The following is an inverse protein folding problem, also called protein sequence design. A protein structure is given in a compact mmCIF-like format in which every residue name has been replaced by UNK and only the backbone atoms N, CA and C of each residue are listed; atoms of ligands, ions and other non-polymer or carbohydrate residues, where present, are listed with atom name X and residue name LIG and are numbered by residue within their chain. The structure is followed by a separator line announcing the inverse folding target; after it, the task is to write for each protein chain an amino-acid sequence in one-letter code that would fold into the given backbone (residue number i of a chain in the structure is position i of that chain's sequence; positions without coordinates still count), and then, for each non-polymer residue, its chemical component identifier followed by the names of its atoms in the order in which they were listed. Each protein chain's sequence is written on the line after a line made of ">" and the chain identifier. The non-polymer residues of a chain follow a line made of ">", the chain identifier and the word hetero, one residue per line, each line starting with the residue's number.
data_IF_180864247016
#
_entry.id   IF_180864247016
#
_cell.length_a   1.000
_cell.length_b   1.000
_cell.length_c   1.000
_cell.angle_alpha   90.00
_cell.angle_beta   90.00
_cell.angle_gamma   90.00
#
_symmetry.space_group_name_H-M   'P 1'
#
loop_
_entity.id
_entity.type
_entity.pdbx_description
1 polymer ?
#
# COMPACT_ATOMS: atom_id res chain seq x y z
N UNK A 1 0.18 -15.95 -6.97
CA UNK A 1 1.44 -15.22 -6.40
C UNK A 1 1.60 -14.27 -5.63
N UNK A 2 1.99 -14.06 -4.44
CA UNK A 2 1.86 -13.52 -3.31
C UNK A 2 2.06 -11.99 -2.82
N UNK A 3 2.36 -11.45 -4.11
CA UNK A 3 2.29 -9.87 -4.37
C UNK A 3 1.03 -9.34 -5.21
N UNK A 4 0.30 -10.25 -5.37
CA UNK A 4 -0.82 -9.12 -6.39
C UNK A 4 -2.30 -9.60 -5.35
N UNK A 5 -2.72 -7.79 -5.62
CA UNK A 5 -4.19 -7.84 -4.72
C UNK A 5 -4.99 -7.51 -5.32
N UNK A 6 -6.52 -8.25 -5.00
CA UNK A 6 -7.54 -8.18 -5.96
C UNK A 6 -7.75 -6.69 -5.26
N UNK A 7 -8.53 -5.83 -6.22
CA UNK A 7 -9.18 -4.26 -5.97
C UNK A 7 -10.47 -4.26 -7.26
N UNK A 8 -11.31 -3.93 -6.32
CA UNK A 8 -12.75 -3.45 -7.47
C UNK A 8 -12.04 -2.10 -7.80
N UNK A 9 -12.42 -1.42 -9.14
CA UNK A 9 -12.58 -0.09 -9.21
C UNK A 9 -13.78 0.57 -9.40
N UNK A 10 -13.79 2.00 -8.36
CA UNK A 10 -14.80 2.44 -8.28
C UNK A 10 -15.03 3.54 -8.94
N UNK A 11 -14.04 4.40 -9.37
CA UNK A 11 -14.10 5.44 -10.10
C UNK A 11 -12.88 5.32 -10.92
N UNK A 12 -12.94 5.67 -11.71
CA UNK A 12 -11.45 5.95 -13.07
C UNK A 12 -11.29 7.73 -13.73
N UNK A 13 -10.84 8.45 -13.04
CA UNK A 13 -10.21 9.54 -13.35
C UNK A 13 -8.43 9.68 -13.81
N UNK A 14 -8.14 11.12 -13.16
CA UNK A 14 -6.44 10.76 -13.49
C UNK A 14 -5.82 9.71 -12.25
N UNK A 15 -6.74 9.63 -11.20
CA UNK A 15 -6.22 9.03 -10.04
C UNK A 15 -7.34 8.18 -10.14
N UNK A 16 -7.24 6.28 -10.29
CA UNK A 16 -8.26 5.54 -9.82
C UNK A 16 -8.75 5.56 -7.92
N UNK A 17 -9.76 5.27 -8.42
CA UNK A 17 -10.32 5.03 -6.50
C UNK A 17 -10.79 3.16 -6.48
N UNK A 18 -9.92 2.75 -5.70
CA UNK A 18 -10.29 1.05 -5.59
C UNK A 18 -10.36 0.66 -4.40
N UNK A 19 -11.16 -0.21 -4.22
CA UNK A 19 -11.69 -0.97 -2.71
C UNK A 19 -10.55 -2.57 -2.71
N UNK A 20 -10.73 -3.12 -1.28
CA UNK A 20 -9.66 -4.17 -1.44
C UNK A 20 -10.78 -5.16 -0.20
N UNK A 21 -10.15 -6.20 -0.05
CA UNK A 21 -11.20 -6.48 1.48
C UNK A 21 -10.68 -6.17 2.51
N UNK A 22 -9.40 -5.62 2.85
CA UNK A 22 -9.26 -4.02 3.69
C UNK A 22 -9.71 -3.10 3.85
N UNK A 23 -10.57 -2.45 2.65
CA UNK A 23 -11.10 -0.94 2.66
C UNK A 23 -10.38 0.04 1.06
N UNK A 24 -10.71 0.67 0.89
CA UNK A 24 -10.30 1.91 -0.01
C UNK A 24 -9.28 2.94 -0.05
N UNK A 25 -8.84 2.97 -1.05
CA UNK A 25 -7.46 3.40 -1.51
C UNK A 25 -7.89 4.05 -2.93
N UNK A 26 -6.49 5.14 -3.08
CA UNK A 26 -6.72 5.79 -4.54
C UNK A 26 -5.12 5.70 -4.91
N UNK A 27 -4.75 5.36 -6.11
CA UNK A 27 -3.77 5.02 -6.73
C UNK A 27 -3.72 6.00 -7.97
N UNK A 28 -2.25 5.61 -8.93
CA UNK A 28 -2.27 5.53 -10.41
C UNK A 28 -1.53 4.33 -10.79
N UNK A 29 -2.99 4.23 -12.52
CA UNK A 29 -2.65 2.87 -13.13
C UNK A 29 -1.41 3.28 -13.65
N UNK A 30 -0.53 2.30 -13.11
CA UNK A 30 0.64 1.96 -14.38
C UNK A 30 0.87 0.82 -15.53
N UNK A 31 -0.12 0.26 -15.64
CA UNK A 31 -0.42 -0.68 -16.69
C UNK A 31 -0.65 -0.18 -18.25
N UNK A 32 0.34 -0.52 -18.98
CA UNK A 32 0.14 -0.10 -20.59
C UNK A 32 -0.73 0.31 -21.57
N UNK A 33 -2.23 -0.46 -21.08
CA UNK A 33 -3.68 0.24 -21.02
C UNK A 33 -4.46 0.53 -20.07
N UNK A 34 -5.93 1.18 -20.35
CA UNK A 34 -6.30 1.89 -19.07
C UNK A 34 -7.00 0.85 -19.09
N UNK A 35 -7.27 0.59 -17.69
CA UNK A 35 -8.12 -0.90 -17.16
C UNK A 35 -9.49 -0.60 -17.82
N UNK A 36 -10.25 -1.53 -18.20
CA UNK A 36 -11.75 -1.58 -18.90
C UNK A 36 -12.62 -2.88 -18.01
N UNK A 37 -11.73 -3.43 -17.38
CA UNK A 37 -12.49 -4.34 -16.12
C UNK A 37 -12.85 -3.72 -14.73
N UNK A 38 -14.09 -4.51 -14.22
CA UNK A 38 -13.88 -4.31 -12.77
C UNK A 38 -13.05 -4.42 -11.74
N UNK A 39 -12.65 -5.17 -12.15
CA UNK A 39 -11.78 -6.14 -10.83
C UNK A 39 -10.50 -6.62 -11.84
N UNK A 40 -9.39 -6.40 -10.86
CA UNK A 40 -8.09 -6.53 -11.35
C UNK A 40 -7.37 -7.41 -10.05
N UNK A 41 -6.20 -7.97 -10.91
CA UNK A 41 -5.48 -8.73 -9.07
C UNK A 41 -3.85 -7.65 -9.52
N UNK A 42 -3.97 -7.06 -8.89
CA UNK A 42 -2.36 -5.83 -9.17
C UNK A 42 -1.53 -6.12 -8.24
N UNK A 43 -0.16 -5.68 -8.60
CA UNK A 43 0.72 -5.47 -7.98
C UNK A 43 0.92 -3.96 -6.98
N UNK A 44 1.01 -3.58 -5.73
CA UNK A 44 0.63 -2.26 -5.19
C UNK A 44 2.37 -1.81 -4.79
N UNK A 45 2.28 -0.80 -5.61
CA UNK A 45 4.03 0.00 -5.19
C UNK A 45 3.72 1.37 -4.43
N UNK A 46 4.53 1.68 -3.35
CA UNK A 46 4.25 3.05 -3.02
C UNK A 46 5.97 3.77 -2.89
N UNK A 47 5.18 4.54 -3.90
CA UNK A 47 6.64 5.25 -4.36
C UNK A 47 7.28 6.44 -3.46
N UNK A 48 8.20 6.73 -3.39
CA UNK A 48 9.32 8.10 -2.58
C UNK A 48 9.39 7.37 -1.32
N UNK A 49 9.96 8.18 -0.49
CA UNK A 49 11.17 8.10 0.00
C UNK A 49 10.53 8.76 1.74
N UNK A 50 10.33 7.90 3.02
CA UNK A 50 9.62 7.97 3.90
C UNK A 50 10.19 8.20 5.11
N UNK A 51 9.60 8.08 6.39
CA UNK A 51 10.59 8.81 7.16
C UNK A 51 9.41 8.15 8.27
N UNK A 52 10.37 7.78 9.65
CA UNK A 52 9.84 7.29 10.92
C UNK A 52 8.67 8.56 11.17
N UNK A 53 8.57 9.64 10.90
CA UNK A 53 7.65 10.54 11.11
C UNK A 53 6.35 10.27 9.95
N UNK A 54 6.35 9.67 9.16
CA UNK A 54 5.18 9.46 8.75
C UNK A 54 4.90 7.75 9.10
N UNK A 55 4.93 7.32 10.17
CA UNK A 55 4.91 6.04 10.92
C UNK A 55 4.11 5.92 12.13
N UNK A 56 2.96 5.88 12.26
CA UNK A 56 2.21 5.25 13.33
C UNK A 56 2.10 3.59 13.83
N UNK A 57 3.13 3.47 14.73
CA UNK A 57 2.56 2.16 15.94
C UNK A 57 1.17 2.00 16.29
N UNK A 58 0.82 0.82 16.19
CA UNK A 58 -0.38 0.45 16.49
C UNK A 58 -0.58 -1.42 16.55
N UNK A 59 -1.00 -0.94 17.50
CA UNK A 59 -1.48 -2.78 18.19
C UNK A 59 -2.06 -3.27 17.52
N UNK A 60 -3.08 -3.14 16.54
CA UNK A 60 -4.31 -3.70 15.59
C UNK A 60 -3.26 -5.22 15.08
N UNK A 61 -4.10 -6.11 14.89
CA UNK A 61 -3.62 -7.04 14.23
C UNK A 61 -4.62 -6.91 13.13
N UNK A 62 -5.40 -6.13 12.71
CA UNK A 62 -5.94 -5.68 11.35
C UNK A 62 -5.54 -5.19 10.65
N UNK A 63 -5.48 -5.88 9.27
CA UNK A 63 -4.82 -5.16 7.81
C UNK A 63 -6.24 -3.90 7.65
N UNK A 64 -6.19 -2.75 6.96
CA UNK A 64 -6.63 -1.71 6.66
C UNK A 64 -6.10 -0.71 5.88
N UNK A 65 -6.86 -0.20 5.17
CA UNK A 65 -6.99 0.80 3.74
C UNK A 65 -8.15 1.68 4.01
N UNK A 66 -7.43 2.96 4.07
CA UNK A 66 -8.53 3.83 3.68
C UNK A 66 -8.20 5.36 3.14
N UNK A 67 -9.01 6.32 3.17
CA UNK A 67 -8.65 7.68 2.79
C UNK A 67 -9.03 8.69 3.55
N UNK A 68 -8.22 9.70 4.16
CA UNK A 68 -8.02 10.40 4.98
C UNK A 68 -7.61 11.94 4.27
N UNK A 69 -8.90 12.80 4.58
CA UNK A 69 -7.63 14.09 4.33
C UNK A 69 -6.93 13.81 2.31
N UNK A 70 -7.89 13.29 1.79
CA UNK A 70 -6.98 12.96 0.28
C UNK A 70 -6.15 12.00 0.28
N UNK A 71 -5.50 11.64 1.37
CA UNK A 71 -4.15 10.65 1.64
C UNK A 71 -4.51 9.01 1.81
N UNK A 72 -4.16 8.43 1.38
CA UNK A 72 -3.90 6.97 1.52
C UNK A 72 -3.20 6.82 3.42
N UNK A 73 -4.01 6.56 4.32
CA UNK A 73 -3.48 5.92 5.36
C UNK A 73 -3.98 4.14 5.15
N UNK A 74 -2.45 3.27 5.22
CA UNK A 74 -2.45 1.95 5.33
C UNK A 74 -1.83 1.05 6.97
N UNK A 75 -2.59 0.45 7.26
CA UNK A 75 -2.32 -0.38 8.48
C UNK A 75 -1.80 -1.67 7.70
N UNK A 76 -0.42 -1.89 8.14
CA UNK A 76 0.59 -3.28 7.81
C UNK A 76 0.92 -3.68 8.74
N UNK A 77 1.55 -4.98 8.49
CA UNK A 77 3.06 -5.60 9.10
C UNK A 77 4.04 -5.52 8.61
N UNK A 78 4.87 -5.01 9.51
CA UNK A 78 6.49 -4.90 9.12
C UNK A 78 6.61 -6.10 9.46
N UNK A 79 7.63 -6.74 8.19
CA UNK A 79 8.18 -7.99 8.45
C UNK A 79 9.44 -8.04 8.68
N UNK A 80 9.97 -6.57 7.61
CA UNK A 80 11.75 -7.07 7.94
C UNK A 80 11.93 -5.29 7.20
N UNK A 81 13.13 -5.15 7.59
CA UNK A 81 13.54 -3.75 7.93
C UNK A 81 15.43 -4.03 7.80
N UNK A 82 15.77 -3.32 6.85
CA UNK A 82 17.19 -3.53 6.36
C UNK A 82 17.99 -2.53 6.43
N UNK A 83 19.16 -2.11 6.70
CA UNK A 83 19.92 -1.78 6.69
C UNK A 83 19.80 -0.40 5.73
N UNK A 84 20.10 -0.34 4.90
CA UNK A 84 19.37 0.49 3.41
C UNK A 84 18.32 1.02 3.73
N UNK A 85 17.56 0.57 4.58
CA UNK A 85 16.15 1.65 5.12
C UNK A 85 15.09 0.74 4.04
N UNK A 86 15.04 -0.27 3.44
CA UNK A 86 13.70 -0.95 2.76
C UNK A 86 13.04 -1.68 3.98
N UNK A 87 12.01 -1.17 3.71
CA UNK A 87 11.30 -1.82 5.09
C UNK A 87 9.93 -2.96 4.08
N UNK A 88 9.83 -4.07 4.35
CA UNK A 88 9.11 -5.05 3.67
C UNK A 88 7.97 -4.97 4.44
N UNK A 89 6.62 -4.70 4.00
CA UNK A 89 5.24 -4.97 5.10
C UNK A 89 4.77 -5.76 4.29
N UNK A 90 3.55 -6.36 5.29
CA UNK A 90 2.58 -7.41 4.67
C UNK A 90 1.39 -6.84 4.74
N UNK A 91 0.27 -6.98 3.53
CA UNK A 91 -1.18 -6.50 3.40
C UNK A 91 -1.85 -7.78 3.08
N UNK A 92 -2.22 -8.30 3.88
CA UNK A 92 -2.92 -9.47 3.75
C UNK A 92 -1.90 -10.87 3.16
N UNK A 93 -2.37 -11.33 1.85
CA UNK A 93 -1.35 -12.18 1.15
C UNK A 93 -0.82 -11.30 0.20
N UNK A 94 -0.33 -10.29 0.17
CA UNK A 94 0.43 -9.07 -0.50
C UNK A 94 1.52 -8.46 0.13
N UNK A 95 2.59 -8.72 -0.39
CA UNK A 95 4.01 -8.21 -0.01
C UNK A 95 4.50 -6.19 -0.49
N UNK A 96 4.64 -5.42 0.52
CA UNK A 96 4.91 -4.29 -0.44
C UNK A 96 6.40 -3.89 0.36
N UNK A 97 7.02 -3.58 -0.31
CA UNK A 97 8.30 -2.38 0.03
C UNK A 97 8.18 -1.42 -0.21
N UNK A 98 8.42 -0.51 0.93
CA UNK A 98 8.39 1.21 0.61
C UNK A 98 10.38 1.28 1.44
N UNK A 99 10.70 2.13 0.64
CA UNK A 99 12.10 2.96 0.87
C UNK A 99 12.16 4.05 2.12
N UNK A 100 12.46 3.71 3.04
CA UNK A 100 12.89 4.88 3.72
C UNK A 100 13.93 5.84 4.30
N UNK A 101 13.91 6.76 5.09
CA UNK A 101 15.64 7.04 5.28
C UNK A 101 15.71 6.23 6.57
N UNK A 102 16.62 5.53 6.81
CA UNK A 102 16.77 4.43 7.88
C UNK A 102 16.62 5.32 9.00
N UNK A 103 15.90 4.52 10.07
CA UNK A 103 16.01 4.93 11.44
C UNK A 103 16.05 3.82 12.25
N UNK A 104 16.67 3.89 13.06
CA UNK A 104 17.05 2.16 14.13
C UNK A 104 15.05 2.23 15.13
N UNK A 105 14.41 3.17 15.05
CA UNK A 105 13.12 3.31 15.56
C UNK A 105 12.52 1.87 15.00
N UNK A 106 12.63 2.09 13.38
CA UNK A 106 11.48 0.77 12.81
C UNK A 106 12.04 -0.76 13.25
N UNK A 107 13.53 -1.16 13.75
CA UNK A 107 13.53 -2.08 14.67
C UNK A 107 12.42 -3.12 15.56
#
# INVERSE_FOLDING_TARGET
>A
MLWNTLIHLLILDENIYFSTDYGMAKGIWKGANRPIQKEYYVELDIDGLYSYDNVFVNNTKEYQMRIIDGKNQLTLLLLEYDEDGCATFQLGDSIIEIETAYDERFY
#
